data_IF_232613249916
#
_entry.id   IF_232613249916
#
_cell.length_a   1.000
_cell.length_b   1.000
_cell.length_c   1.000
_cell.angle_alpha   90.00
_cell.angle_beta   90.00
_cell.angle_gamma   90.00
#
_symmetry.space_group_name_H-M   'P 1'
#
loop_
_entity.id
_entity.type
_entity.pdbx_description
1 polymer ?
#
# COMPACT_ATOMS: atom_id res chain seq x y z
N UNK A 1 4.84 -16.66 16.47
CA UNK A 1 5.44 -15.23 15.89
C UNK A 1 6.30 -15.67 15.13
N UNK A 2 7.95 -16.40 15.51
CA UNK A 2 8.23 -17.26 14.60
C UNK A 2 8.26 -17.35 13.45
N UNK A 3 7.22 -18.74 13.77
CA UNK A 3 6.05 -19.21 11.96
C UNK A 3 5.57 -18.51 11.36
N UNK A 4 5.05 -17.54 11.65
CA UNK A 4 4.52 -15.99 11.00
C UNK A 4 5.21 -15.46 9.97
N UNK A 5 6.56 -15.12 10.45
CA UNK A 5 7.62 -14.26 9.94
C UNK A 5 8.29 -15.38 9.20
N UNK A 6 8.36 -16.62 9.18
CA UNK A 6 9.20 -17.41 7.93
C UNK A 6 8.36 -17.88 6.88
N UNK A 7 6.65 -17.83 7.09
CA UNK A 7 5.94 -18.00 6.53
C UNK A 7 5.73 -16.64 5.83
N UNK A 8 5.87 -15.47 5.78
CA UNK A 8 6.29 -13.71 5.29
C UNK A 8 7.34 -14.48 4.57
N UNK A 9 8.70 -14.28 5.22
CA UNK A 9 9.51 -14.45 4.43
C UNK A 9 9.79 -15.61 2.94
N UNK A 10 8.88 -16.52 3.23
CA UNK A 10 8.47 -17.35 2.25
C UNK A 10 8.31 -16.47 0.97
N UNK A 11 7.26 -15.62 0.91
CA UNK A 11 6.16 -15.27 -0.69
C UNK A 11 7.87 -14.51 -0.94
N UNK A 12 8.68 -13.60 0.07
CA UNK A 12 9.56 -12.46 -0.47
C UNK A 12 10.87 -13.30 -0.88
N UNK A 13 10.91 -14.66 -0.37
CA UNK A 13 11.82 -15.52 -1.28
C UNK A 13 11.71 -15.83 -2.58
N UNK A 14 10.21 -15.98 -2.99
CA UNK A 14 9.66 -16.55 -4.17
C UNK A 14 10.19 -15.49 -5.23
N UNK A 15 11.05 -15.51 -5.83
CA UNK A 15 11.77 -14.31 -6.99
C UNK A 15 10.23 -13.62 -7.94
N UNK A 16 9.93 -14.91 -8.28
CA UNK A 16 8.80 -14.98 -9.48
C UNK A 16 7.62 -13.96 -9.03
N UNK A 17 7.32 -14.70 -7.48
CA UNK A 17 6.20 -13.79 -6.82
C UNK A 17 6.40 -12.30 -6.60
N UNK A 18 7.86 -11.93 -6.17
CA UNK A 18 7.87 -10.59 -6.05
C UNK A 18 8.04 -9.85 -6.94
N UNK A 19 8.24 -10.45 -7.88
CA UNK A 19 8.54 -9.61 -9.83
C UNK A 19 7.50 -9.59 -10.05
N UNK A 20 6.02 -10.58 -10.35
CA UNK A 20 5.07 -10.30 -10.58
C UNK A 20 4.11 -9.54 -9.79
N UNK A 21 4.42 -9.15 -8.56
CA UNK A 21 3.53 -8.48 -7.61
C UNK A 21 4.31 -7.00 -7.56
N UNK A 22 5.16 -6.57 -7.75
CA UNK A 22 6.24 -5.16 -8.41
C UNK A 22 5.80 -5.10 -9.80
N UNK A 23 5.28 -5.71 -10.95
CA UNK A 23 5.08 -5.03 -12.11
C UNK A 23 3.65 -5.30 -12.03
N UNK A 24 2.64 -5.52 -11.24
CA UNK A 24 1.37 -4.93 -11.55
C UNK A 24 1.38 -4.20 -9.98
N UNK A 25 1.78 -3.95 -9.40
CA UNK A 25 1.96 -2.55 -8.61
C UNK A 25 2.34 -1.40 -9.51
N UNK A 26 3.05 -1.21 -10.05
CA UNK A 26 3.94 -0.11 -11.36
C UNK A 26 3.05 -0.24 -12.33
N UNK A 27 2.46 -1.05 -12.71
CA UNK A 27 1.34 -1.19 -13.97
C UNK A 27 0.45 -0.41 -13.65
N UNK A 28 -0.22 -0.79 -12.71
CA UNK A 28 -1.59 -0.16 -11.71
C UNK A 28 -1.24 1.16 -11.21
N UNK A 29 -0.16 1.98 -10.46
CA UNK A 29 -0.10 2.88 -10.07
C UNK A 29 1.01 3.77 -10.42
N UNK A 30 1.57 3.47 -10.96
CA UNK A 30 3.17 4.25 -11.34
C UNK A 30 2.42 5.45 -12.23
N UNK A 31 1.36 5.44 -12.92
CA UNK A 31 1.10 6.46 -13.73
C UNK A 31 0.59 7.93 -12.68
N UNK A 32 0.10 7.16 -11.93
CA UNK A 32 -0.72 8.34 -10.92
C UNK A 32 1.20 8.53 -9.89
N UNK A 33 1.31 7.39 -9.37
CA UNK A 33 3.00 8.00 -8.34
C UNK A 33 3.64 9.09 -9.35
N UNK A 34 3.70 9.10 -10.80
CA UNK A 34 4.50 10.49 -12.13
C UNK A 34 3.69 11.60 -12.00
N UNK A 35 2.16 11.36 -11.80
CA UNK A 35 1.96 12.24 -12.77
C UNK A 35 0.40 12.75 -11.28
N UNK A 36 0.86 12.94 -10.27
CA UNK A 36 0.01 13.15 -8.87
C UNK A 36 -1.24 14.50 -9.25
N UNK A 37 -2.23 13.83 -8.91
CA UNK A 37 -3.78 14.60 -9.26
C UNK A 37 -3.96 15.35 -8.34
N UNK A 38 -3.63 16.49 -8.74
CA UNK A 38 -4.34 17.76 -7.09
C UNK A 38 -5.40 17.91 -7.21
N UNK A 39 -6.01 17.00 -5.79
CA UNK A 39 -7.63 16.83 -5.83
C UNK A 39 -8.06 17.99 -5.04
N UNK A 40 -9.03 17.92 -4.90
CA UNK A 40 -10.27 19.44 -4.21
C UNK A 40 -9.05 19.61 -2.75
N UNK A 41 -8.79 18.37 -2.24
CA UNK A 41 -8.68 18.07 -0.71
C UNK A 41 -7.20 18.68 -0.88
N UNK A 42 -6.19 18.59 -0.98
CA UNK A 42 -4.73 19.12 -1.29
C UNK A 42 -4.61 20.20 -1.62
N UNK A 43 -4.96 21.00 -2.02
CA UNK A 43 -5.55 22.49 -2.03
C UNK A 43 -5.97 22.90 -0.69
N UNK A 44 -6.56 22.02 0.09
CA UNK A 44 -7.32 22.71 1.30
C UNK A 44 -6.10 22.20 2.59
N UNK A 45 -5.59 21.28 2.11
CA UNK A 45 -4.46 20.89 3.38
C UNK A 45 -3.66 21.80 2.94
N UNK A 46 -2.96 22.03 1.69
CA UNK A 46 -1.67 23.05 1.18
C UNK A 46 -2.24 24.50 1.83
N UNK A 47 -3.80 24.95 1.65
CA UNK A 47 -3.95 26.32 2.40
C UNK A 47 -4.50 26.22 4.03
N UNK A 48 -4.37 25.67 4.37
CA UNK A 48 -4.51 25.18 5.77
C UNK A 48 -3.39 24.74 6.61
N UNK A 49 -2.54 24.47 5.78
CA UNK A 49 -1.28 23.84 6.96
C UNK A 49 -1.17 24.08 8.70
N UNK A 50 -2.60 23.58 9.28
CA UNK A 50 -2.32 23.57 10.76
C UNK A 50 -1.92 22.46 10.94
N UNK A 51 -0.45 22.44 11.90
CA UNK A 51 -0.06 21.02 12.25
C UNK A 51 -0.91 20.43 12.93
N UNK A 52 -1.00 19.24 12.92
CA UNK A 52 -1.99 18.33 13.71
C UNK A 52 -3.66 18.03 13.56
N UNK A 53 -3.99 18.71 11.93
CA UNK A 53 -5.24 18.14 11.35
C UNK A 53 -6.15 17.23 11.12
N UNK A 54 -5.06 16.38 11.18
CA UNK A 54 -4.98 14.99 10.97
C UNK A 54 -5.28 14.19 12.24
N UNK A 55 -5.20 13.95 12.99
CA UNK A 55 -4.78 13.96 14.88
C UNK A 55 -6.61 14.53 15.46
N UNK A 56 -6.75 15.61 14.68
CA UNK A 56 -8.40 16.33 14.99
C UNK A 56 -9.12 15.07 14.21
N UNK A 57 -8.58 15.02 13.12
CA UNK A 57 -9.45 14.27 12.12
C UNK A 57 -9.71 12.41 12.83
N UNK A 58 -8.86 11.92 13.64
CA UNK A 58 -8.84 10.84 14.11
C UNK A 58 -7.53 10.07 13.33
N UNK A 59 -7.08 10.44 12.36
CA UNK A 59 -5.98 9.82 11.56
C UNK A 59 -4.59 10.11 11.85
N UNK A 60 -4.45 9.53 13.45
CA UNK A 60 -3.56 9.63 14.15
C UNK A 60 -1.89 8.54 13.51
N UNK A 61 -2.32 8.11 12.89
CA UNK A 61 -1.47 6.95 12.47
C UNK A 61 -0.69 7.37 11.34
N UNK A 62 -1.69 8.52 9.82
CA UNK A 62 -0.88 9.00 9.25
C UNK A 62 0.28 10.09 9.77
N UNK A 63 -0.50 10.55 10.51
CA UNK A 63 0.21 11.97 11.25
C UNK A 63 1.55 11.26 11.97
N UNK A 64 1.44 9.94 12.74
CA UNK A 64 2.94 9.21 12.55
C UNK A 64 3.94 8.65 11.59
N UNK A 65 3.45 8.32 10.99
CA UNK A 65 4.18 8.04 9.42
C UNK A 65 4.83 9.19 8.90
N UNK A 66 4.08 10.84 8.97
CA UNK A 66 4.43 11.66 8.51
C UNK A 66 5.59 12.35 9.57
N UNK A 67 5.49 12.26 10.07
CA UNK A 67 6.51 12.61 11.27
C UNK A 67 8.05 11.50 11.55
N UNK A 68 7.63 10.69 11.37
CA UNK A 68 8.90 9.56 11.14
C UNK A 68 9.49 9.98 10.24
N UNK A 69 8.65 9.88 8.87
CA UNK A 69 9.58 10.27 7.61
C UNK A 69 10.16 11.27 7.07
N UNK A 70 9.52 12.27 7.95
CA UNK A 70 9.74 13.79 7.75
C UNK A 70 8.96 14.51 6.50
N UNK A 71 8.00 13.83 6.11
CA UNK A 71 7.13 13.82 4.97
C UNK A 71 6.16 15.12 5.19
N UNK A 72 6.28 16.31 6.35
CA UNK A 72 5.78 17.24 6.00
C UNK A 72 6.41 18.53 5.30
N UNK A 73 7.09 18.05 4.31
CA UNK A 73 7.32 19.00 3.05
C UNK A 73 6.48 17.73 2.19
N UNK A 74 5.88 18.48 1.51
CA UNK A 74 4.92 18.23 0.14
C UNK A 74 5.70 17.44 -0.35
N UNK A 75 5.73 15.99 -0.50
CA UNK A 75 6.59 14.96 -1.49
C UNK A 75 5.28 14.12 -1.58
N UNK A 76 4.24 14.00 -2.75
CA UNK A 76 3.16 13.49 -3.19
C UNK A 76 4.04 12.55 -3.62
N UNK A 77 4.64 11.86 -4.34
CA UNK A 77 6.03 10.81 -4.85
C UNK A 77 6.23 9.85 -3.55
N UNK A 78 6.18 10.39 -2.77
CA UNK A 78 6.97 9.63 -1.52
C UNK A 78 5.98 8.69 -0.56
N UNK A 79 4.77 9.39 -0.63
CA UNK A 79 3.50 9.37 0.55
C UNK A 79 3.24 8.13 -0.55
N UNK A 80 2.27 8.40 -1.97
CA UNK A 80 2.17 7.29 -3.00
C UNK A 80 3.20 6.00 -2.90
N UNK A 81 4.48 5.48 -3.29
CA UNK A 81 5.12 5.33 -2.97
C UNK A 81 5.23 4.32 -2.04
N UNK A 82 5.16 4.62 -0.27
CA UNK A 82 5.12 4.29 0.70
C UNK A 82 3.37 3.68 0.66
N UNK A 83 2.27 4.37 0.00
CA UNK A 83 1.13 3.62 -0.50
C UNK A 83 1.30 2.66 -0.89
N UNK A 84 1.62 2.09 -2.03
CA UNK A 84 1.76 1.20 -2.76
C UNK A 84 2.74 0.32 -2.15
N UNK A 85 3.83 -0.07 -1.46
CA UNK A 85 4.68 -0.90 -1.04
C UNK A 85 3.81 -1.71 0.37
N UNK A 86 2.78 -0.50 0.89
CA UNK A 86 2.11 -1.38 2.02
C UNK A 86 1.01 -2.03 1.16
N UNK A 87 0.57 -1.44 0.48
CA UNK A 87 -0.69 -2.59 -0.05
C UNK A 87 0.21 -3.58 -0.66
N UNK A 88 1.25 -3.40 -1.26
CA UNK A 88 1.96 -5.20 -1.53
C UNK A 88 2.47 -5.51 -0.02
N UNK A 89 2.54 -5.00 0.70
CA UNK A 89 2.53 -5.90 2.02
C UNK A 89 1.37 -6.29 2.70
N UNK A 90 0.27 -6.06 2.40
CA UNK A 90 -1.02 -6.18 2.95
C UNK A 90 -1.44 -7.36 2.15
N UNK A 91 -1.24 -7.53 0.96
CA UNK A 91 -1.43 -8.47 -0.41
C UNK A 91 -1.08 -9.84 0.26
N UNK A 92 0.72 -9.41 0.41
CA UNK A 92 1.33 -10.69 1.29
C UNK A 92 0.78 -11.39 2.36
N UNK A 93 0.71 -10.30 3.52
CA UNK A 93 0.01 -10.92 4.69
C UNK A 93 -1.09 -11.60 4.66
N UNK A 94 -2.43 -11.27 3.62
CA UNK A 94 -3.31 -11.93 3.18
C UNK A 94 -3.20 -13.30 2.51
N UNK A 95 -2.28 -13.34 1.71
CA UNK A 95 -1.64 -14.88 0.73
C UNK A 95 -1.10 -15.96 2.45
N UNK A 96 -0.60 -15.05 3.36
CA UNK A 96 0.32 -15.86 4.54
C UNK A 96 -1.22 -16.32 5.27
N UNK A 97 -2.07 -15.37 5.87
CA UNK A 97 -3.59 -16.14 6.16
C UNK A 97 -4.10 -17.11 5.67
N UNK A 98 -4.37 -16.81 4.07
CA UNK A 98 -5.21 -17.77 3.26
C UNK A 98 -4.62 -19.47 3.82
N UNK A 99 -2.81 -19.30 3.76
CA UNK A 99 -2.07 -20.19 3.67
C UNK A 99 -1.87 -20.96 4.32
N UNK A 100 -2.47 -20.40 5.42
CA UNK A 100 -2.54 -20.91 7.44
C UNK A 100 -3.71 -21.71 7.45
N UNK A 101 -4.96 -21.01 6.91
CA UNK A 101 -6.16 -21.57 6.81
C UNK A 101 -6.50 -22.81 5.94
N UNK A 102 -6.28 -22.52 4.12
CA UNK A 102 -6.23 -23.54 3.88
C UNK A 102 -4.91 -24.12 3.38
N UNK A 103 -4.08 -24.38 4.05
CA UNK A 103 -2.66 -25.59 4.39
C UNK A 103 -1.81 -24.93 3.07
N UNK A 104 -1.11 -26.14 3.25
CA UNK A 104 -0.37 -26.54 1.10
C UNK A 104 -1.38 -26.56 0.38
N UNK A 105 -2.36 -26.66 0.31
CA UNK A 105 -3.33 -27.24 -0.86
C UNK A 105 -3.07 -26.10 -1.93
N UNK A 106 -3.07 -24.85 -1.61
CA UNK A 106 -2.88 -23.52 -3.12
C UNK A 106 -1.28 -23.93 -3.09
N UNK A 107 -1.33 -23.61 -5.03
CA UNK A 107 0.15 -23.57 -5.34
C UNK A 107 0.38 -22.45 -4.98
N UNK A 108 1.63 -22.03 -5.47
CA UNK A 108 2.15 -20.24 -5.91
C UNK A 108 1.49 -19.62 -6.52
N UNK A 109 1.21 -20.23 -7.31
CA UNK A 109 0.49 -19.66 -8.45
C UNK A 109 -1.02 -19.21 -8.17
N UNK A 110 -2.04 -19.95 -7.66
CA UNK A 110 -2.91 -19.07 -6.47
C UNK A 110 -2.68 -18.06 -6.45
N UNK A 111 -1.04 -17.56 -4.67
CA UNK A 111 -1.25 -16.47 -4.45
C UNK A 111 -1.09 -15.49 -5.22
N UNK A 112 0.19 -15.59 -6.12
CA UNK A 112 0.52 -14.32 -7.50
C UNK A 112 -1.04 -14.54 -7.84
N UNK A 113 -1.76 -14.96 -8.64
CA UNK A 113 -2.92 -14.34 -9.28
C UNK A 113 -3.77 -13.65 -8.02
N UNK A 114 -4.06 -14.18 -6.82
CA UNK A 114 -4.74 -13.28 -5.82
C UNK A 114 -4.61 -12.20 -5.81
N UNK A 115 -2.69 -11.88 -5.60
CA UNK A 115 -2.48 -10.60 -5.01
C UNK A 115 -2.40 -9.96 -6.42
N UNK A 116 -2.45 -10.52 -7.43
CA UNK A 116 -2.93 -9.02 -8.66
C UNK A 116 -3.74 -8.76 -8.75
N UNK A 117 -4.94 -9.93 -8.68
CA UNK A 117 -6.41 -9.12 -8.10
C UNK A 117 -6.53 -8.73 -6.87
N UNK A 118 -6.34 -8.74 -6.11
CA UNK A 118 -5.95 -7.91 -4.74
C UNK A 118 -5.66 -6.16 -4.99
N UNK A 119 -4.65 -6.25 -5.40
CA UNK A 119 -3.72 -5.07 -6.05
C UNK A 119 -4.60 -4.42 -7.11
N UNK A 120 -5.22 -5.09 -8.26
CA UNK A 120 -5.86 -4.06 -9.42
C UNK A 120 -7.26 -4.22 -9.15
N UNK A 121 -7.97 -4.37 -7.37
CA UNK A 121 -8.83 -4.14 -7.27
C UNK A 121 -9.13 -2.71 -7.41
N UNK A 122 -10.51 -2.47 -8.68
CA UNK A 122 -11.02 -0.90 -8.50
C UNK A 122 -11.20 0.04 -7.65
N UNK A 123 -11.81 -0.73 -6.29
CA UNK A 123 -12.88 -0.17 -4.84
C UNK A 123 -10.79 0.17 -4.42
N UNK A 124 -9.96 -0.31 -4.35
CA UNK A 124 -8.76 0.00 -3.71
C UNK A 124 -7.84 0.95 -4.16
N UNK A 125 -8.20 0.53 -5.58
CA UNK A 125 -7.70 1.66 -6.89
C UNK A 125 -8.25 3.33 -6.72
N UNK A 126 -9.48 3.03 -5.91
CA UNK A 126 -10.50 4.36 -5.85
C UNK A 126 -10.14 4.69 -4.65
N UNK A 127 -9.88 3.88 -3.63
CA UNK A 127 -9.49 4.43 -2.16
C UNK A 127 -8.01 5.53 -2.20
N UNK A 128 -7.24 4.32 -2.85
CA UNK A 128 -6.01 5.00 -2.89
C UNK A 128 -5.77 6.48 -3.68
N UNK A 129 -6.90 6.67 -4.57
CA UNK A 129 -6.56 7.51 -5.44
C UNK A 129 -7.43 8.97 -5.02
N UNK A 130 -8.41 9.03 -3.80
CA UNK A 130 -9.65 9.69 -3.80
C UNK A 130 -9.27 9.70 -2.03
N UNK A 131 -8.50 9.29 -1.40
CA UNK A 131 -8.45 9.15 0.16
C UNK A 131 -7.10 9.06 0.48
N UNK A 132 -6.25 8.96 -0.31
CA UNK A 132 -4.80 8.99 -0.12
C UNK A 132 -3.80 10.62 -0.08
N UNK A 133 -4.49 11.06 -0.32
CA UNK A 133 -4.23 13.16 -0.76
C UNK A 133 -4.91 13.84 0.37
N UNK A 134 -5.98 12.86 1.20
CA UNK A 134 -6.29 13.79 2.08
C UNK A 134 -5.52 13.17 3.43
#
# INVERSE_FOLDING_TARGET
MKKLWEEFLYFFQQKIYVIILSLTAICGYGFEMTHPSIGIDDTAVSLYLEDGLEVVMGRWFIYLINKIFHLSDFSPFMMELIGVILLCISATLFCVLFRRIFGRKVGLTGYIIFSCIFISNPIISEVYVYYYHD
#
